data_IF_219089017913
#
_entry.id   IF_219089017913
#
_cell.length_a   1.000
_cell.length_b   1.000
_cell.length_c   1.000
_cell.angle_alpha   90.00
_cell.angle_beta   90.00
_cell.angle_gamma   90.00
#
_symmetry.space_group_name_H-M   'P 1'
#
loop_
_entity.id
_entity.type
_entity.pdbx_description
1 polymer ?
#
# COMPACT_ATOMS: atom_id res chain seq x y z
N UNK A 1 -19.62 24.02 7.59
CA UNK A 1 -17.70 24.30 6.93
C UNK A 1 -17.40 23.43 8.29
N UNK A 2 -16.45 22.51 7.86
CA UNK A 2 -15.86 21.52 9.14
C UNK A 2 -15.14 22.28 9.90
N UNK A 3 -14.89 22.46 11.10
CA UNK A 3 -13.90 23.41 12.07
C UNK A 3 -12.38 22.57 11.92
N UNK A 4 -11.43 23.91 11.57
CA UNK A 4 -9.80 23.19 11.54
C UNK A 4 -9.77 22.03 13.21
N UNK A 5 -10.64 22.32 13.90
CA UNK A 5 -10.26 21.58 15.53
C UNK A 5 -10.64 20.27 15.21
N UNK A 6 -11.47 19.88 14.27
CA UNK A 6 -11.63 18.18 14.06
C UNK A 6 -10.44 17.27 13.51
N UNK A 7 -9.37 18.06 13.11
CA UNK A 7 -8.22 17.75 12.63
C UNK A 7 -7.24 17.58 13.71
N UNK A 8 -7.13 18.30 14.93
CA UNK A 8 -6.51 18.40 15.88
C UNK A 8 -6.44 17.59 17.35
N UNK A 9 -5.02 16.70 17.49
CA UNK A 9 -5.11 15.36 18.23
C UNK A 9 -4.54 16.20 19.44
N UNK A 10 -4.36 15.23 20.69
CA UNK A 10 -3.02 15.83 21.65
C UNK A 10 -2.86 14.08 21.26
N UNK A 11 -1.10 13.89 21.59
CA UNK A 11 -0.65 12.64 21.82
C UNK A 11 -0.78 12.34 22.93
N UNK A 12 -0.08 10.74 23.10
CA UNK A 12 -0.15 10.36 24.57
C UNK A 12 0.61 11.10 25.62
N UNK A 13 1.82 12.42 24.97
CA UNK A 13 2.82 13.24 25.79
C UNK A 13 1.81 14.31 25.92
N UNK A 14 0.32 14.63 25.47
CA UNK A 14 -0.09 16.00 26.46
C UNK A 14 0.45 16.94 24.81
N UNK A 15 1.32 16.74 23.22
CA UNK A 15 1.23 17.59 22.69
C UNK A 15 0.45 17.42 21.44
N UNK A 16 -0.57 18.94 21.69
CA UNK A 16 -1.22 19.57 20.29
C UNK A 16 -0.69 19.19 19.03
N UNK A 17 -1.55 18.68 17.92
CA UNK A 17 -1.01 18.28 16.58
C UNK A 17 -2.00 18.45 15.74
N UNK A 18 -2.11 19.36 14.76
CA UNK A 18 -3.03 19.08 13.38
C UNK A 18 -2.77 18.06 12.47
N UNK A 19 -3.59 17.16 12.16
CA UNK A 19 -3.19 16.46 11.33
C UNK A 19 -3.33 17.12 9.88
N UNK A 20 -2.52 16.86 8.92
CA UNK A 20 -2.97 17.41 7.58
C UNK A 20 -1.95 15.88 6.54
N UNK A 21 -2.98 16.32 5.31
CA UNK A 21 -2.58 15.12 4.72
C UNK A 21 -1.29 15.54 3.15
N UNK A 22 -0.75 14.78 3.31
CA UNK A 22 0.46 14.02 2.64
C UNK A 22 -0.04 13.91 1.47
N UNK A 23 -0.64 13.14 1.14
CA UNK A 23 -1.41 11.82 -0.10
C UNK A 23 -2.01 11.70 -0.09
N UNK A 24 -3.05 11.79 -1.19
CA UNK A 24 -4.60 11.07 -1.62
C UNK A 24 -4.29 9.94 -2.77
N UNK A 25 -5.03 8.80 -2.82
CA UNK A 25 -5.26 8.18 -3.89
C UNK A 25 -5.82 7.07 -4.11
N UNK A 26 -5.45 5.83 -5.03
CA UNK A 26 -5.34 4.34 -4.79
C UNK A 26 -4.38 3.66 -4.71
N UNK A 27 -4.75 2.49 -3.85
CA UNK A 27 -3.62 0.97 -3.44
C UNK A 27 -4.05 0.28 -3.97
N UNK A 28 -3.03 -0.83 -4.35
CA UNK A 28 -3.32 -2.29 -4.31
C UNK A 28 -2.16 -2.84 -3.55
N UNK A 29 -2.65 -4.13 -3.31
CA UNK A 29 -1.73 -5.39 -2.41
C UNK A 29 -1.48 -6.52 -3.48
N UNK A 30 -0.64 -6.92 -3.39
CA UNK A 30 0.06 -7.68 -4.30
C UNK A 30 0.27 -9.14 -3.70
N UNK A 31 0.26 -10.34 -3.86
CA UNK A 31 0.69 -11.69 -3.46
C UNK A 31 1.34 -12.25 -4.91
N UNK A 32 2.40 -13.20 -3.85
CA UNK A 32 3.15 -13.77 -5.44
C UNK A 32 2.47 -15.30 -5.10
N UNK A 33 2.12 -15.61 -6.39
CA UNK A 33 1.92 -17.12 -6.74
C UNK A 33 2.28 -17.57 -7.59
N UNK A 34 2.43 -18.80 -7.39
CA UNK A 34 2.84 -20.08 -8.57
C UNK A 34 1.68 -19.92 -9.46
N UNK A 35 2.27 -20.01 -10.73
CA UNK A 35 1.48 -19.47 -11.74
C UNK A 35 1.13 -21.01 -11.84
N UNK A 36 0.70 -22.69 -11.52
CA UNK A 36 0.26 -23.34 -12.17
C UNK A 36 -0.54 -23.65 -10.68
N UNK A 37 -0.01 -23.56 -9.40
CA UNK A 37 -0.74 -24.14 -8.18
C UNK A 37 -1.46 -22.83 -7.46
N UNK A 38 -1.11 -21.98 -7.96
CA UNK A 38 -2.24 -20.18 -7.68
C UNK A 38 -1.82 -20.66 -5.90
N UNK A 39 -1.00 -21.06 -5.45
CA UNK A 39 -0.44 -20.94 -3.89
C UNK A 39 0.66 -19.44 -3.86
N UNK A 40 0.82 -19.38 -2.86
CA UNK A 40 1.77 -18.17 -2.63
C UNK A 40 3.01 -18.87 -2.34
N UNK A 41 3.99 -17.97 -3.32
CA UNK A 41 5.54 -18.56 -3.50
C UNK A 41 6.32 -18.05 -2.20
N UNK A 42 5.55 -16.27 -1.80
CA UNK A 42 6.57 -15.12 -0.98
C UNK A 42 5.64 -14.79 0.24
N UNK A 43 6.41 -14.94 1.36
CA UNK A 43 5.85 -14.66 2.63
C UNK A 43 5.61 -12.87 2.49
N UNK A 44 6.39 -12.06 1.70
CA UNK A 44 5.89 -10.66 1.67
C UNK A 44 5.05 -10.57 0.06
N UNK A 45 4.44 -9.63 0.24
CA UNK A 45 3.25 -8.64 -0.73
C UNK A 45 3.94 -7.41 -0.80
N UNK A 46 3.52 -6.61 -2.23
CA UNK A 46 4.10 -5.32 -3.11
C UNK A 46 2.57 -4.93 -2.49
N UNK A 47 2.68 -3.44 -2.24
CA UNK A 47 1.92 -2.37 -2.05
C UNK A 47 2.57 -1.37 -2.99
N UNK A 48 1.15 -1.06 -3.79
CA UNK A 48 1.59 -0.29 -4.49
C UNK A 48 0.53 1.23 -4.31
N UNK A 49 1.23 2.42 -4.15
CA UNK A 49 0.21 3.47 -3.69
C UNK A 49 0.81 4.22 -5.06
N UNK A 50 -0.68 4.96 -5.85
CA UNK A 50 -0.82 5.53 -6.89
C UNK A 50 -1.68 6.96 -5.98
N UNK A 51 -0.56 8.34 -6.11
CA UNK A 51 -1.15 9.00 -5.90
C UNK A 51 -2.39 9.65 -6.81
N UNK A 52 -2.84 11.17 -6.43
CA UNK A 52 -3.55 11.36 -7.07
C UNK A 52 -3.03 12.39 -7.86
N UNK A 53 -1.83 13.12 -7.56
CA UNK A 53 -0.71 13.91 -8.17
C UNK A 53 -0.31 13.00 -9.35
N UNK A 54 -0.33 11.81 -9.62
CA UNK A 54 -0.27 11.21 -11.07
C UNK A 54 1.32 10.16 -10.51
N UNK A 55 2.06 10.31 -9.51
CA UNK A 55 2.99 9.69 -8.52
C UNK A 55 2.53 8.65 -8.20
N UNK A 56 3.57 7.62 -8.10
CA UNK A 56 3.77 6.31 -8.05
C UNK A 56 4.46 5.84 -6.73
N UNK A 57 4.12 5.35 -5.85
CA UNK A 57 5.49 4.64 -4.75
C UNK A 57 4.77 3.38 -4.47
N UNK A 58 6.02 2.29 -4.66
CA UNK A 58 6.08 0.96 -4.79
C UNK A 58 6.98 0.52 -2.91
N UNK A 59 6.45 -0.50 -2.28
CA UNK A 59 6.86 -0.84 -1.30
C UNK A 59 6.84 -2.14 -1.28
N UNK A 60 8.30 -3.64 -1.04
CA UNK A 60 8.03 -4.81 -0.40
C UNK A 60 7.24 -4.85 0.87
N UNK A 61 6.21 -5.18 1.47
CA UNK A 61 5.77 -5.54 2.86
C UNK A 61 6.27 -6.35 3.64
N UNK A 62 7.47 -6.71 4.46
CA UNK A 62 8.00 -8.12 4.65
C UNK A 62 7.16 -8.50 6.40
N UNK A 63 6.70 -9.55 6.48
CA UNK A 63 6.64 -9.69 8.02
C UNK A 63 8.18 -9.43 8.65
N UNK A 64 7.84 -9.12 10.01
CA UNK A 64 8.93 -9.26 11.34
C UNK A 64 8.13 -10.27 11.86
N UNK A 65 9.64 -11.01 13.25
CA UNK A 65 9.14 -11.99 13.77
C UNK A 65 7.92 -11.08 15.22
N UNK A 66 8.01 -9.92 14.82
CA UNK A 66 6.67 -9.36 15.75
C UNK A 66 5.30 -9.21 15.23
N UNK A 67 4.06 -10.50 15.43
CA UNK A 67 2.95 -10.09 14.93
C UNK A 67 2.39 -9.07 14.53
N UNK A 68 1.56 -8.82 13.26
CA UNK A 68 1.00 -7.75 13.05
C UNK A 68 2.00 -5.98 12.77
N UNK A 69 3.53 -6.53 12.79
CA UNK A 69 5.03 -5.82 12.05
C UNK A 69 5.25 -5.93 10.98
N UNK A 70 5.19 -4.76 10.00
CA UNK A 70 5.97 -5.21 8.60
C UNK A 70 7.01 -4.09 8.35
N UNK A 71 7.67 -4.43 7.62
CA UNK A 71 9.16 -3.96 7.42
C UNK A 71 8.54 -3.31 5.97
N UNK A 72 8.74 -2.04 5.91
CA UNK A 72 8.35 -1.72 4.62
C UNK A 72 9.72 -1.22 3.72
N UNK A 73 9.83 -1.83 2.60
CA UNK A 73 11.58 -1.50 1.95
C UNK A 73 10.89 -1.13 0.29
N UNK A 74 11.74 -0.14 0.23
CA UNK A 74 11.84 0.55 -1.29
C UNK A 74 12.42 -0.73 -2.62
N UNK A 75 11.82 -0.49 -3.52
CA UNK A 75 12.31 -1.48 -4.42
C UNK A 75 13.63 -0.53 -5.29
N UNK A 76 14.54 -1.33 -5.77
CA UNK A 76 15.60 -0.78 -6.57
C UNK A 76 15.41 -0.58 -7.66
N UNK A 77 14.26 -1.33 -8.29
CA UNK A 77 13.34 -0.87 -9.49
C UNK A 77 12.10 -1.06 -9.49
N UNK A 78 11.71 0.02 -9.51
CA UNK A 78 9.83 0.55 -10.14
C UNK A 78 9.38 0.42 -11.32
N UNK A 79 8.68 -0.76 -11.24
CA UNK A 79 7.39 -1.12 -12.42
C UNK A 79 6.74 -0.09 -12.95
N UNK A 80 6.43 0.98 -12.29
CA UNK A 80 5.91 2.16 -12.55
C UNK A 80 4.34 1.56 -12.52
N UNK A 81 3.11 2.31 -13.50
CA UNK A 81 2.16 2.61 -13.52
C UNK A 81 1.16 1.51 -14.14
N UNK A 82 1.77 0.65 -15.18
CA UNK A 82 1.17 -0.22 -15.58
C UNK A 82 1.40 -1.75 -15.64
N UNK A 83 1.82 -1.77 -14.03
CA UNK A 83 1.21 -3.22 -13.25
C UNK A 83 0.11 -3.95 -13.86
N UNK A 84 0.32 -4.81 -14.00
CA UNK A 84 -0.98 -5.94 -13.99
C UNK A 84 -1.04 -7.11 -13.12
N UNK A 85 -2.01 -7.65 -12.05
CA UNK A 85 -2.26 -8.71 -11.74
C UNK A 85 -3.45 -9.31 -12.28
N UNK A 86 -3.57 -11.22 -11.37
CA UNK A 86 -4.55 -11.85 -11.16
C UNK A 86 -5.48 -11.64 -10.56
N UNK A 87 -6.51 -11.29 -10.24
CA UNK A 87 -7.54 -11.10 -9.60
C UNK A 87 -8.46 -12.81 -9.28
N UNK A 88 -8.23 -13.16 -7.99
CA UNK A 88 -8.89 -14.62 -7.82
C UNK A 88 -10.73 -14.79 -7.86
N UNK A 89 -10.85 -13.43 -7.57
CA UNK A 89 -12.38 -13.62 -7.73
C UNK A 89 -12.72 -13.00 -8.97
N UNK A 90 -12.41 -12.57 -10.14
CA UNK A 90 -12.99 -12.87 -11.08
C UNK A 90 -12.53 -13.33 -12.45
N UNK A 91 -11.02 -14.39 -11.80
CA UNK A 91 -10.08 -15.45 -12.95
C UNK A 91 -9.73 -14.10 -13.84
N UNK A 92 -9.14 -13.20 -14.42
CA UNK A 92 -8.96 -12.66 -15.25
C UNK A 92 -7.67 -11.53 -14.84
N UNK A 93 -7.13 -11.08 -15.72
CA UNK A 93 -5.63 -9.69 -15.58
C UNK A 93 -6.20 -9.09 -15.28
N UNK A 94 -6.04 -7.92 -14.54
CA UNK A 94 -6.73 -6.37 -14.37
C UNK A 94 -5.37 -5.76 -14.04
N UNK A 95 -5.77 -4.25 -14.81
CA UNK A 95 -4.63 -3.44 -14.28
C UNK A 95 -5.07 -3.06 -12.74
N UNK A 96 -3.69 -3.00 -12.24
CA UNK A 96 -4.07 -3.05 -10.54
C UNK A 96 -4.23 -1.49 -9.93
N UNK A 97 -4.13 -0.63 -10.67
CA UNK A 97 -4.46 1.28 -9.88
C UNK A 97 -5.13 1.33 -11.48
N UNK A 98 -6.22 1.34 -11.68
CA UNK A 98 -7.39 2.44 -12.64
C UNK A 98 -7.82 3.16 -12.11
#
# INVERSE_FOLDING_TARGET
>A
MESLDEAITVSKKGKRELRSIVARGKFAIIEYLDPDTKKRTEDKVKLVLARDDGKVEEYFLIPTATPSRLIAIVPKEKKGQEIKAFNPRTGKVENIIL
#
